data_IF_072569526603
#
_entry.id   IF_072569526603
#
_cell.length_a   1.000
_cell.length_b   1.000
_cell.length_c   1.000
_cell.angle_alpha   90.00
_cell.angle_beta   90.00
_cell.angle_gamma   90.00
#
_symmetry.space_group_name_H-M   'P 1'
#
loop_
_entity.id
_entity.type
_entity.pdbx_description
1 polymer ?
#
# COMPACT_ATOMS: atom_id res chain seq x y z
N UNK A 1 -29.77 -1.11 23.51
CA UNK A 1 -28.93 0.01 21.92
C UNK A 1 -29.38 1.59 22.05
N UNK A 2 -28.61 2.00 22.56
CA UNK A 2 -29.49 3.56 23.13
C UNK A 2 -29.11 4.78 22.28
N UNK A 3 -30.16 5.21 21.49
CA UNK A 3 -30.21 5.91 20.97
C UNK A 3 -29.53 7.21 20.28
N UNK A 4 -29.11 7.31 21.59
CA UNK A 4 -27.72 9.05 21.82
C UNK A 4 -26.24 8.40 21.19
N UNK A 5 -26.12 7.23 20.12
CA UNK A 5 -24.98 6.33 19.85
C UNK A 5 -24.65 6.60 17.99
N UNK A 6 -25.28 7.96 17.72
CA UNK A 6 -25.83 8.16 16.73
C UNK A 6 -24.74 9.29 15.95
N UNK A 7 -23.52 8.83 15.97
CA UNK A 7 -22.79 9.72 14.90
C UNK A 7 -22.33 11.27 15.59
N UNK A 8 -21.92 11.25 16.75
CA UNK A 8 -20.86 12.51 17.28
C UNK A 8 -19.36 12.51 16.67
N UNK A 9 -19.30 12.59 14.95
CA UNK A 9 -18.38 13.27 14.47
C UNK A 9 -17.10 12.58 13.44
N UNK A 10 -17.75 11.99 12.73
CA UNK A 10 -16.80 12.09 11.68
C UNK A 10 -16.13 13.30 10.51
N UNK A 11 -17.11 14.29 11.03
CA UNK A 11 -16.44 15.19 10.20
C UNK A 11 -15.09 16.06 11.04
N UNK A 12 -14.90 15.69 12.08
CA UNK A 12 -13.29 15.90 13.16
C UNK A 12 -12.58 15.43 12.19
N UNK A 13 -12.54 13.83 11.98
CA UNK A 13 -11.67 12.98 11.38
C UNK A 13 -11.97 13.29 10.08
N UNK A 14 -12.92 13.39 9.60
CA UNK A 14 -12.27 13.70 7.90
C UNK A 14 -11.64 15.14 7.72
N UNK A 15 -12.11 15.81 8.23
CA UNK A 15 -11.83 17.49 8.43
C UNK A 15 -9.65 17.06 9.22
N UNK A 16 -9.63 16.54 9.76
CA UNK A 16 -8.22 16.37 10.29
C UNK A 16 -7.19 15.41 8.91
N UNK A 17 -7.76 14.91 8.68
CA UNK A 17 -7.39 13.96 7.34
C UNK A 17 -7.22 15.13 6.18
N UNK A 18 -8.10 16.21 5.99
CA UNK A 18 -8.11 16.83 5.21
C UNK A 18 -7.19 18.04 5.31
N UNK A 19 -7.05 18.35 6.77
CA UNK A 19 -6.31 19.94 7.12
C UNK A 19 -4.96 19.77 6.64
N UNK A 20 -3.82 18.94 6.11
CA UNK A 20 -2.70 18.42 5.82
C UNK A 20 -2.51 18.94 4.49
N UNK A 21 -3.59 18.35 3.63
CA UNK A 21 -3.50 18.52 1.95
C UNK A 21 -4.46 20.60 1.84
N UNK A 22 -5.20 20.19 2.55
CA UNK A 22 -5.97 22.18 1.94
C UNK A 22 -4.68 23.47 2.06
N UNK A 23 -3.94 22.72 3.70
CA UNK A 23 -2.85 23.43 3.97
C UNK A 23 -1.68 23.47 2.98
N UNK A 24 -1.14 22.28 2.84
CA UNK A 24 -0.54 22.16 1.61
C UNK A 24 -0.69 22.67 0.05
N UNK A 25 -1.90 22.67 -0.26
CA UNK A 25 -2.43 23.47 -1.23
C UNK A 25 -2.48 24.64 -1.21
N UNK A 26 -2.99 25.17 -0.61
CA UNK A 26 -3.12 27.05 0.07
C UNK A 26 -1.24 27.42 0.01
N UNK A 27 -0.95 26.57 0.90
CA UNK A 27 0.79 27.05 0.62
C UNK A 27 1.38 27.06 -0.85
N UNK A 28 0.75 25.96 -1.43
CA UNK A 28 1.20 25.85 -3.43
C UNK A 28 1.08 27.10 -3.68
N UNK A 29 -0.42 27.38 -3.62
CA UNK A 29 -1.11 28.73 -4.24
C UNK A 29 -0.19 29.86 -3.98
N UNK A 30 0.02 30.08 -2.80
CA UNK A 30 0.78 31.09 -1.99
C UNK A 30 2.29 31.20 -2.98
N UNK A 31 2.98 29.85 -2.72
CA UNK A 31 4.22 30.37 -3.30
C UNK A 31 4.29 30.26 -4.71
N UNK A 32 3.37 29.83 -5.29
CA UNK A 32 3.04 30.00 -6.89
C UNK A 32 2.80 31.40 -7.49
N UNK A 33 1.81 31.96 -6.55
CA UNK A 33 1.79 33.25 -6.93
C UNK A 33 2.97 34.39 -6.74
N UNK A 34 4.22 34.11 -6.29
CA UNK A 34 5.32 34.70 -5.47
C UNK A 34 6.15 34.38 -6.68
N UNK A 35 6.25 33.34 -7.80
CA UNK A 35 7.15 33.37 -8.64
C UNK A 35 6.99 33.68 -9.81
N UNK A 36 8.47 34.33 -10.30
CA UNK A 36 8.12 34.70 -11.68
C UNK A 36 7.98 33.80 -13.12
N UNK A 37 7.01 34.35 -13.89
CA UNK A 37 6.40 34.15 -14.85
C UNK A 37 7.19 32.89 -15.70
N UNK A 38 8.26 32.71 -15.85
CA UNK A 38 9.83 31.95 -16.09
C UNK A 38 9.70 30.43 -15.17
N UNK A 39 9.86 30.95 -14.22
CA UNK A 39 9.83 29.58 -13.22
C UNK A 39 8.89 28.80 -12.48
N UNK A 40 7.57 29.70 -12.86
CA UNK A 40 6.07 29.03 -12.71
C UNK A 40 5.92 27.89 -13.19
N UNK A 41 6.19 27.86 -14.46
CA UNK A 41 5.83 25.95 -15.35
C UNK A 41 7.33 25.34 -14.79
N UNK A 42 8.46 25.59 -14.57
CA UNK A 42 9.15 24.86 -13.88
C UNK A 42 8.41 23.93 -12.36
N UNK A 43 8.63 24.88 -11.62
CA UNK A 43 7.84 24.31 -10.30
C UNK A 43 6.77 23.49 -10.35
N UNK A 44 5.45 24.01 -11.37
CA UNK A 44 4.23 23.12 -11.40
C UNK A 44 4.09 21.85 -12.13
N UNK A 45 5.50 21.81 -13.27
CA UNK A 45 5.56 20.39 -13.65
C UNK A 45 6.33 19.20 -12.28
N UNK A 46 7.03 20.03 -11.80
CA UNK A 46 7.72 19.72 -11.03
C UNK A 46 6.92 19.13 -9.58
N UNK A 47 6.34 19.98 -8.71
CA UNK A 47 5.09 19.52 -8.18
C UNK A 47 3.78 18.56 -8.33
N UNK A 48 3.56 18.69 -9.70
CA UNK A 48 2.59 17.43 -10.40
C UNK A 48 3.19 16.33 -10.25
N UNK A 49 4.72 16.25 -10.95
CA UNK A 49 5.41 14.52 -11.09
C UNK A 49 5.46 14.19 -9.73
N UNK A 50 6.15 15.35 -8.70
CA UNK A 50 5.89 14.96 -7.05
C UNK A 50 4.47 14.20 -6.65
N UNK A 51 3.47 14.71 -7.35
CA UNK A 51 2.47 14.70 -6.84
C UNK A 51 2.00 13.23 -7.26
N UNK A 52 2.38 12.13 -8.43
CA UNK A 52 2.00 11.65 -8.83
C UNK A 52 2.61 10.65 -8.76
N UNK A 53 4.12 11.27 -8.43
CA UNK A 53 4.86 9.93 -7.68
C UNK A 53 4.70 9.47 -6.45
N UNK A 54 4.12 10.43 -5.59
CA UNK A 54 3.21 9.88 -4.21
C UNK A 54 2.15 8.83 -3.87
N UNK A 55 1.44 8.54 -5.69
CA UNK A 55 0.58 7.79 -5.52
C UNK A 55 1.13 6.13 -6.13
N UNK A 56 2.74 6.22 -6.59
CA UNK A 56 3.44 4.84 -7.06
C UNK A 56 2.76 3.60 -5.56
N UNK A 57 3.50 4.11 -4.85
CA UNK A 57 3.00 2.64 -3.71
C UNK A 57 1.71 2.17 -3.71
N UNK A 58 0.65 3.23 -3.94
CA UNK A 58 -0.15 2.50 -4.12
C UNK A 58 -1.18 1.41 -5.02
N UNK A 59 -0.04 2.25 -6.58
CA UNK A 59 -0.56 1.85 -7.96
C UNK A 59 0.36 0.32 -7.86
N UNK A 60 1.36 0.09 -7.44
CA UNK A 60 2.56 -0.49 -7.52
C UNK A 60 1.89 -2.14 -6.31
N UNK A 61 1.24 -0.90 -5.30
CA UNK A 61 1.05 -2.21 -4.10
C UNK A 61 -0.65 -3.07 -5.12
N UNK A 62 -1.28 -2.34 -6.08
CA UNK A 62 -2.42 -3.03 -6.54
C UNK A 62 -2.05 -3.84 -7.46
N UNK A 63 -0.90 -3.50 -8.70
CA UNK A 63 -0.45 -4.32 -9.82
C UNK A 63 -0.19 -5.38 -9.20
N UNK A 64 0.99 -5.45 -7.68
CA UNK A 64 1.68 -6.29 -7.00
C UNK A 64 0.61 -7.68 -6.47
N UNK A 65 -0.35 -6.77 -6.23
CA UNK A 65 -1.72 -8.18 -5.45
C UNK A 65 -2.98 -8.62 -6.91
N UNK A 66 -2.72 -7.72 -8.16
CA UNK A 66 -3.34 -8.39 -8.99
C UNK A 66 -2.60 -9.11 -9.41
N UNK A 67 -1.18 -9.19 -9.80
CA UNK A 67 -0.08 -10.32 -10.46
C UNK A 67 0.44 -11.38 -9.82
N UNK A 68 0.45 -11.01 -8.39
CA UNK A 68 1.10 -12.15 -7.41
C UNK A 68 0.21 -12.29 -6.48
N UNK A 69 -0.89 -12.15 -6.40
CA UNK A 69 -2.44 -12.16 -4.94
C UNK A 69 -2.57 -14.06 -5.45
N UNK A 70 -3.39 -14.16 -4.73
CA UNK A 70 -3.65 -15.38 -4.44
C UNK A 70 -4.94 -15.87 -5.25
N UNK A 71 -5.70 -14.90 -6.08
CA UNK A 71 -6.27 -15.09 -7.10
C UNK A 71 -5.92 -15.33 -8.77
N UNK A 72 -4.62 -14.61 -8.67
CA UNK A 72 -3.52 -15.09 -9.63
C UNK A 72 -3.19 -16.29 -9.70
N UNK A 73 -3.40 -17.20 -10.91
CA UNK A 73 -3.08 -17.72 -11.74
C UNK A 73 -1.39 -18.45 -11.67
N UNK A 74 -0.56 -17.85 -11.52
CA UNK A 74 0.55 -17.92 -11.38
C UNK A 74 1.00 -17.91 -9.39
N UNK A 75 0.57 -17.01 -8.75
CA UNK A 75 0.22 -16.65 -7.31
C UNK A 75 -0.43 -18.18 -6.89
N UNK A 76 -1.17 -18.39 -6.75
CA UNK A 76 -1.55 -19.81 -7.02
C UNK A 76 -0.68 -20.77 -6.93
N UNK A 77 -0.51 -21.02 -8.21
CA UNK A 77 0.71 -22.03 -8.80
C UNK A 77 2.01 -21.92 -7.81
N UNK A 78 2.73 -20.77 -7.13
CA UNK A 78 3.72 -20.73 -6.76
C UNK A 78 3.27 -20.74 -5.46
N UNK A 79 2.13 -20.64 -4.71
CA UNK A 79 1.92 -21.29 -3.29
C UNK A 79 1.74 -23.01 -3.36
N UNK A 80 0.94 -23.34 -4.49
CA UNK A 80 0.95 -24.45 -4.37
C UNK A 80 1.84 -25.54 -4.34
N UNK A 81 3.19 -25.12 -5.15
CA UNK A 81 4.72 -25.59 -5.01
C UNK A 81 4.78 -25.24 -3.75
N UNK A 82 5.26 -24.03 -3.35
CA UNK A 82 5.75 -23.79 -1.45
C UNK A 82 5.10 -25.29 -0.63
N UNK A 83 3.48 -25.42 -0.27
CA UNK A 83 3.25 -26.19 0.12
C UNK A 83 3.79 -27.69 -0.07
N UNK A 84 3.90 -28.27 -1.17
CA UNK A 84 4.04 -29.27 -2.22
C UNK A 84 5.80 -29.36 -1.36
N UNK A 85 6.59 -28.69 -1.60
CA UNK A 85 8.23 -28.57 -1.28
C UNK A 85 8.42 -28.99 -0.18
N UNK A 86 7.48 -28.09 0.87
CA UNK A 86 7.45 -28.16 2.47
C UNK A 86 6.80 -29.21 2.84
N UNK A 87 5.90 -30.15 2.63
CA UNK A 87 5.52 -31.75 2.43
C UNK A 87 6.43 -32.03 2.17
N UNK A 88 7.24 -32.15 1.12
CA UNK A 88 8.23 -33.19 0.87
C UNK A 88 9.03 -32.74 1.74
N UNK A 89 9.57 -31.42 2.22
CA UNK A 89 10.70 -31.64 3.61
C UNK A 89 10.36 -32.26 4.64
N UNK A 90 9.01 -32.45 5.03
CA UNK A 90 8.03 -32.68 6.27
C UNK A 90 8.56 -34.33 6.25
N UNK A 91 8.39 -34.82 4.83
CA UNK A 91 8.18 -36.30 4.89
C UNK A 91 10.10 -36.98 5.13
N UNK A 92 11.01 -36.10 4.42
CA UNK A 92 12.31 -36.09 4.61
C UNK A 92 12.49 -35.95 6.44
N UNK A 93 12.13 -35.21 7.35
CA UNK A 93 12.38 -34.98 8.35
C UNK A 93 12.31 -36.25 9.28
N UNK A 94 10.71 -36.39 9.24
CA UNK A 94 10.17 -37.58 9.53
C UNK A 94 10.62 -38.74 9.69
N UNK A 95 11.00 -39.22 8.26
CA UNK A 95 11.90 -40.38 7.93
C UNK A 95 13.33 -40.16 8.69
N UNK A 96 13.81 -39.38 8.53
CA UNK A 96 15.28 -39.47 9.52
C UNK A 96 14.84 -39.24 10.99
N UNK A 97 14.30 -38.85 11.62
CA UNK A 97 13.88 -39.02 13.26
C UNK A 97 13.03 -40.80 13.38
N UNK A 98 12.42 -41.24 12.11
CA UNK A 98 12.23 -42.42 12.20
C UNK A 98 12.87 -43.78 12.35
N UNK A 99 14.23 -43.16 11.33
CA UNK A 99 15.85 -43.61 11.14
C UNK A 99 16.99 -43.53 12.67
N UNK A 100 16.42 -42.45 13.19
CA UNK A 100 17.59 -41.95 14.57
C UNK A 100 16.86 -42.92 15.84
N UNK A 101 15.65 -42.94 15.40
CA UNK A 101 15.07 -43.87 16.63
C UNK A 101 14.79 -43.20 17.18
N UNK A 102 14.20 -41.19 16.91
CA UNK A 102 13.38 -40.65 18.39
C UNK A 102 12.05 -40.55 18.68
N UNK A 103 11.26 -41.19 17.50
CA UNK A 103 9.70 -41.27 17.87
C UNK A 103 9.62 -43.11 17.08
#
# INVERSE_FOLDING_TARGET
>A
MNPDDDGERDWTEATALAAPALLGAAAGLILGDMMHSNARRGVALAVAALGVATLLPLTVGGLVNLVNGPESKFGARRRLRKIRDAAAGHNYVDQQLGEAGVL
#
